data_IF_590727388634
#
_entry.id   IF_590727388634
#
_cell.length_a   1.000
_cell.length_b   1.000
_cell.length_c   1.000
_cell.angle_alpha   90.00
_cell.angle_beta   90.00
_cell.angle_gamma   90.00
#
_symmetry.space_group_name_H-M   'P 1'
#
loop_
_entity.id
_entity.type
_entity.pdbx_description
1 polymer ?
#
# COMPACT_ATOMS: atom_id res chain seq x y z
N UNK A 1 1.23 -5.37 -15.35
CA UNK A 1 0.32 -6.47 -15.26
C UNK A 1 0.97 -7.90 -15.35
N UNK A 2 1.25 -9.25 -14.47
CA UNK A 2 1.75 -10.06 -13.51
C UNK A 2 1.03 -11.26 -14.64
N UNK A 3 2.15 -12.30 -14.88
CA UNK A 3 1.67 -13.29 -15.42
C UNK A 3 0.36 -14.28 -14.46
N UNK A 4 0.00 -13.84 -13.01
CA UNK A 4 -1.08 -14.26 -12.82
C UNK A 4 -2.24 -13.71 -13.16
N UNK A 5 -2.53 -12.40 -14.32
CA UNK A 5 -3.63 -12.15 -14.12
C UNK A 5 -3.87 -10.74 -13.57
N UNK A 6 -3.29 -10.47 -13.00
CA UNK A 6 -3.48 -9.46 -11.53
C UNK A 6 -2.59 -8.14 -12.34
N UNK A 7 -3.30 -7.37 -12.16
CA UNK A 7 -2.26 -6.08 -12.24
C UNK A 7 -1.69 -4.98 -10.99
N UNK A 8 -0.47 -5.03 -10.69
CA UNK A 8 0.17 -4.43 -9.36
C UNK A 8 0.90 -3.06 -10.13
N UNK A 9 0.65 -2.33 -8.95
CA UNK A 9 1.40 -1.33 -8.27
C UNK A 9 2.65 -1.66 -7.43
N UNK A 10 4.65 -1.22 -7.65
CA UNK A 10 4.97 -1.55 -7.03
C UNK A 10 6.11 -0.59 -7.68
N UNK A 11 7.33 -0.54 -6.77
CA UNK A 11 8.88 -0.09 -7.18
C UNK A 11 9.35 -0.66 -8.29
N UNK A 12 9.81 0.13 -9.22
CA UNK A 12 10.44 -0.79 -10.71
C UNK A 12 11.34 -1.79 -10.76
N UNK A 13 12.61 -0.63 -9.38
CA UNK A 13 13.68 -1.62 -8.83
C UNK A 13 13.11 -2.86 -8.40
N UNK A 14 12.19 -2.93 -7.56
CA UNK A 14 11.42 -4.72 -7.42
C UNK A 14 10.77 -5.68 -8.05
N UNK A 15 10.66 -5.25 -9.25
CA UNK A 15 9.79 -5.87 -10.16
C UNK A 15 10.13 -7.48 -10.29
N UNK A 16 11.79 -7.61 -10.31
CA UNK A 16 12.12 -8.60 -10.48
C UNK A 16 12.31 -9.87 -9.56
N UNK A 17 12.15 -9.35 -8.25
CA UNK A 17 12.49 -9.68 -6.78
C UNK A 17 11.15 -10.48 -6.61
N UNK A 18 10.46 -9.15 -7.11
CA UNK A 18 8.58 -9.68 -6.50
C UNK A 18 8.24 -10.78 -7.61
N UNK A 19 7.92 -10.49 -9.02
CA UNK A 19 7.49 -11.12 -9.94
C UNK A 19 8.06 -11.95 -10.67
N UNK A 20 9.80 -11.65 -10.47
CA UNK A 20 10.71 -13.01 -11.21
C UNK A 20 10.11 -14.18 -11.80
N UNK A 21 9.36 -14.57 -10.34
CA UNK A 21 9.29 -16.19 -10.01
C UNK A 21 8.31 -16.65 -10.90
N UNK A 22 6.90 -15.67 -11.60
CA UNK A 22 5.79 -15.59 -11.72
C UNK A 22 6.72 -16.15 -13.32
N UNK A 23 7.63 -15.98 -14.19
CA UNK A 23 7.88 -16.20 -15.50
C UNK A 23 7.89 -17.92 -15.38
N UNK A 24 7.59 -18.37 -16.76
CA UNK A 24 8.08 -19.77 -17.28
C UNK A 24 8.39 -19.48 -18.85
N UNK A 25 8.01 -20.81 -19.30
CA UNK A 25 9.14 -21.20 -20.58
C UNK A 25 9.25 -20.04 -21.72
N UNK A 26 7.00 -19.70 -21.23
CA UNK A 26 6.52 -20.04 -22.83
C UNK A 26 5.57 -18.15 -22.26
N UNK A 27 5.79 -17.76 -20.87
CA UNK A 27 5.42 -16.19 -20.58
C UNK A 27 6.62 -15.52 -19.98
N UNK A 28 6.46 -14.09 -20.06
CA UNK A 28 6.82 -13.15 -19.27
C UNK A 28 6.43 -13.10 -18.15
N UNK A 29 7.66 -13.28 -16.64
CA UNK A 29 6.57 -12.83 -15.18
C UNK A 29 5.50 -11.88 -15.36
N UNK A 30 5.85 -10.66 -15.91
CA UNK A 30 5.34 -9.32 -16.03
C UNK A 30 5.34 -8.62 -17.23
N UNK A 31 4.54 -7.56 -17.33
CA UNK A 31 4.02 -6.69 -18.52
C UNK A 31 4.23 -5.19 -17.92
N UNK A 32 5.42 -4.04 -18.26
CA UNK A 32 4.91 -3.05 -17.09
C UNK A 32 3.89 -2.05 -18.43
N UNK A 33 3.35 -2.12 -17.62
CA UNK A 33 1.50 -0.86 -18.40
C UNK A 33 1.97 0.31 -18.34
N UNK A 34 2.52 0.93 -17.34
CA UNK A 34 2.99 2.34 -17.09
C UNK A 34 4.35 2.31 -15.85
N UNK A 35 4.53 3.29 -16.11
CA UNK A 35 5.71 3.87 -15.14
C UNK A 35 5.40 5.24 -15.08
N UNK A 36 5.86 5.77 -13.51
CA UNK A 36 5.28 6.95 -12.80
C UNK A 36 6.30 7.04 -11.43
N UNK A 37 6.26 8.78 -11.24
CA UNK A 37 7.01 8.41 -9.76
C UNK A 37 5.57 8.30 -8.84
N UNK A 38 6.00 7.62 -7.54
CA UNK A 38 5.44 7.72 -6.54
C UNK A 38 4.59 8.43 -5.70
N UNK A 39 5.17 9.77 -5.93
CA UNK A 39 4.47 11.34 -5.76
C UNK A 39 3.00 11.22 -6.67
N UNK A 40 3.17 10.72 -7.72
CA UNK A 40 1.83 10.41 -8.76
C UNK A 40 0.65 10.50 -8.41
N UNK A 41 0.95 8.83 -7.48
CA UNK A 41 0.47 8.27 -6.88
C UNK A 41 -0.56 8.87 -5.68
N UNK A 42 0.28 9.95 -5.04
CA UNK A 42 -0.22 10.63 -3.89
C UNK A 42 -1.81 10.86 -3.70
N UNK A 43 -2.55 10.81 -2.58
CA UNK A 43 -4.06 10.77 -1.99
C UNK A 43 -5.12 10.05 -3.73
N UNK A 44 -4.14 9.36 -4.09
CA UNK A 44 -5.11 8.26 -4.93
C UNK A 44 -5.87 6.98 -4.34
N UNK A 45 -7.07 7.34 -4.07
CA UNK A 45 -8.17 6.42 -3.47
C UNK A 45 -8.65 4.76 -3.55
N UNK A 46 -8.29 3.92 -2.43
CA UNK A 46 -8.53 2.81 -2.86
C UNK A 46 -9.62 1.84 -1.86
N UNK A 47 -9.83 0.84 -2.20
CA UNK A 47 -10.96 0.14 -1.19
C UNK A 47 -10.63 -0.16 0.31
N UNK A 48 -11.09 -0.22 1.37
CA UNK A 48 -10.71 -0.73 2.72
C UNK A 48 -10.43 -1.97 2.11
N UNK A 49 -9.67 -2.84 2.81
CA UNK A 49 -9.73 -4.09 3.42
C UNK A 49 -10.90 -4.52 4.51
N UNK A 50 -11.26 -3.43 5.51
CA UNK A 50 -11.76 -3.81 6.11
C UNK A 50 -13.10 -2.98 6.72
N UNK A 51 -14.47 -3.26 6.13
CA UNK A 51 -15.47 -2.82 6.68
C UNK A 51 -15.39 -2.12 8.14
N UNK A 52 -15.02 -2.74 8.69
CA UNK A 52 -14.66 -2.00 10.64
C UNK A 52 -13.93 -1.20 10.38
N UNK A 53 -12.96 -0.64 9.78
CA UNK A 53 -12.06 0.04 9.60
C UNK A 53 -12.62 1.08 9.08
N UNK A 54 -13.71 0.77 7.93
CA UNK A 54 -13.91 1.84 7.11
C UNK A 54 -15.25 2.80 8.30
N UNK A 55 -15.83 1.87 9.28
CA UNK A 55 -16.68 2.23 10.26
C UNK A 55 -16.23 3.45 10.95
N UNK A 56 -14.99 2.34 11.40
CA UNK A 56 -14.41 4.04 12.52
C UNK A 56 -13.81 4.98 11.99
N UNK A 57 -13.52 5.00 11.04
CA UNK A 57 -12.95 6.43 9.88
C UNK A 57 -14.07 6.90 9.90
N UNK A 58 -15.30 6.84 9.49
CA UNK A 58 -17.00 7.69 9.04
C UNK A 58 -16.82 8.49 10.21
N UNK A 59 -16.77 7.14 11.46
CA UNK A 59 -17.33 7.89 12.91
C UNK A 59 -16.15 9.28 13.34
N UNK A 60 -14.76 8.63 13.03
CA UNK A 60 -14.07 10.33 13.31
C UNK A 60 -14.11 11.07 11.93
N UNK A 61 -14.68 11.20 11.18
CA UNK A 61 -15.31 12.29 9.92
C UNK A 61 -13.44 12.53 9.09
N UNK A 62 -12.53 11.60 9.13
CA UNK A 62 -11.77 11.62 8.42
C UNK A 62 -11.55 10.73 7.61
N UNK A 63 -11.06 11.12 6.30
CA UNK A 63 -10.61 10.29 5.05
C UNK A 63 -9.09 9.49 4.76
N UNK A 64 -9.43 8.18 4.61
CA UNK A 64 -8.02 7.57 5.08
C UNK A 64 -7.48 6.29 4.54
N UNK A 65 -8.67 6.33 3.46
CA UNK A 65 -8.19 5.02 2.76
C UNK A 65 -7.48 5.69 1.26
N UNK A 66 -6.27 6.33 0.96
CA UNK A 66 -5.74 6.24 0.04
C UNK A 66 -4.65 6.83 0.24
N UNK A 67 -3.49 6.47 -0.92
CA UNK A 67 -1.97 6.58 -0.24
C UNK A 67 -1.54 8.38 -0.49
N UNK A 68 -0.31 7.84 0.83
CA UNK A 68 0.41 8.89 1.30
C UNK A 68 1.57 8.46 0.85
N UNK A 69 3.01 9.83 0.73
CA UNK A 69 3.92 9.93 0.44
C UNK A 69 5.08 10.24 1.70
N UNK A 70 6.04 9.20 1.75
CA UNK A 70 7.03 9.64 2.99
C UNK A 70 8.01 9.22 3.09
N UNK A 71 9.54 9.32 3.25
CA UNK A 71 10.95 9.28 3.35
C UNK A 71 11.38 8.19 3.36
N UNK A 72 10.57 7.84 4.68
CA UNK A 72 11.09 6.43 5.43
C UNK A 72 11.08 5.11 4.35
N UNK A 73 9.96 4.77 3.48
CA UNK A 73 9.90 3.84 2.72
C UNK A 73 11.26 3.42 1.70
N UNK A 74 11.61 2.36 1.76
CA UNK A 74 12.81 1.98 1.08
C UNK A 74 12.28 1.20 -0.03
N UNK A 75 13.39 1.30 -1.01
CA UNK A 75 13.20 0.13 -2.62
C UNK A 75 14.14 -0.92 -2.16
N UNK A 76 14.53 -2.07 -1.15
CA UNK A 76 15.50 -2.13 -0.49
C UNK A 76 15.12 -3.49 -0.38
N UNK A 77 14.03 -3.85 0.03
CA UNK A 77 12.82 -5.55 -0.22
C UNK A 77 11.31 -4.76 0.19
N UNK A 78 10.67 -5.68 0.05
CA UNK A 78 9.57 -6.05 0.03
C UNK A 78 9.01 -5.03 -1.87
N UNK A 79 7.85 -4.40 -1.40
CA UNK A 79 7.35 -3.83 -2.71
C UNK A 79 7.19 -2.46 -3.34
N UNK A 80 7.77 -1.66 -2.49
CA UNK A 80 8.09 0.08 -2.29
C UNK A 80 6.89 0.45 -1.67
N UNK A 81 5.99 -0.44 -1.57
CA UNK A 81 4.57 0.40 -0.82
C UNK A 81 4.13 -0.36 0.15
N UNK A 82 4.20 0.24 1.27
CA UNK A 82 3.89 -0.46 2.75
C UNK A 82 2.58 0.00 2.87
N UNK A 83 1.92 -0.58 3.86
CA UNK A 83 0.82 -0.38 4.65
C UNK A 83 0.65 -0.03 6.00
N UNK A 84 0.33 1.04 6.45
CA UNK A 84 0.07 2.31 7.12
C UNK A 84 -1.03 2.14 8.36
N UNK A 85 -0.57 2.27 9.13
CA UNK A 85 -1.43 1.58 10.65
C UNK A 85 -1.34 2.57 11.71
N UNK A 86 -1.36 4.32 11.33
CA UNK A 86 -1.12 5.24 12.67
C UNK A 86 -1.06 4.90 14.23
N UNK A 87 -2.17 3.93 14.14
CA UNK A 87 -2.48 3.27 15.82
C UNK A 87 -1.28 2.51 16.56
N UNK A 88 -0.33 1.72 15.29
CA UNK A 88 0.20 1.20 15.40
C UNK A 88 1.68 0.83 15.38
N UNK A 89 2.60 2.25 14.76
CA UNK A 89 3.62 2.71 14.60
C UNK A 89 3.92 4.10 14.76
N UNK A 90 5.04 4.13 15.12
CA UNK A 90 5.43 5.76 15.40
C UNK A 90 5.70 6.30 14.04
N UNK A 91 6.31 6.02 13.01
CA UNK A 91 6.92 6.34 11.59
C UNK A 91 5.10 6.20 10.93
N UNK A 92 4.18 5.40 11.12
CA UNK A 92 3.21 5.53 10.82
C UNK A 92 2.20 6.46 11.40
N UNK A 93 2.53 6.33 12.08
CA UNK A 93 1.62 7.86 13.27
C UNK A 93 2.18 9.44 12.82
N UNK A 94 3.26 9.15 12.49
CA UNK A 94 4.04 10.85 11.86
C UNK A 94 3.30 10.84 10.55
N UNK A 95 3.20 9.70 9.73
CA UNK A 95 2.40 10.02 8.44
C UNK A 95 1.01 10.26 8.67
N UNK A 96 0.45 9.65 9.97
CA UNK A 96 -1.28 9.82 10.27
C UNK A 96 -1.38 11.81 10.63
N UNK A 97 -0.64 11.85 11.14
CA UNK A 97 -0.53 13.68 11.90
C UNK A 97 -0.20 14.12 10.46
N UNK A 98 0.61 14.01 9.82
CA UNK A 98 1.27 14.93 8.38
C UNK A 98 -0.17 14.87 7.66
N UNK A 99 -1.28 14.31 7.20
CA UNK A 99 -2.14 14.05 6.10
C UNK A 99 -3.65 14.01 7.27
N UNK A 100 -3.68 13.56 8.23
CA UNK A 100 -4.85 13.95 9.15
C UNK A 100 -5.69 12.51 8.91
N UNK A 101 -5.11 11.44 8.86
CA UNK A 101 -5.65 10.04 8.76
C UNK A 101 -6.52 9.53 10.17
N UNK A 102 -7.50 9.10 10.00
CA UNK A 102 -8.33 8.37 11.23
C UNK A 102 -7.45 7.23 12.15
N UNK A 103 -7.26 7.37 13.27
CA UNK A 103 -6.59 6.84 13.78
C UNK A 103 -7.66 5.10 14.40
N UNK A 104 -7.36 3.92 13.75
CA UNK A 104 -7.99 3.15 14.09
C UNK A 104 -7.48 2.32 14.40
N UNK A 105 -8.33 1.87 15.95
CA UNK A 105 -7.58 1.04 16.60
C UNK A 105 -8.46 0.06 16.85
N UNK A 106 -7.93 -1.56 16.41
CA UNK A 106 -8.57 -2.21 16.35
C UNK A 106 -8.07 -3.56 17.07
N UNK A 107 -9.02 -3.92 18.39
CA UNK A 107 -8.70 -4.94 19.58
C UNK A 107 -9.13 -6.41 18.88
N UNK A 108 -7.72 -7.10 19.23
CA UNK A 108 -7.80 -8.14 18.94
C UNK A 108 -7.79 -9.01 19.88
N UNK A 109 -8.89 -10.24 19.49
CA UNK A 109 -9.30 -11.08 20.50
C UNK A 109 -8.68 -12.45 20.71
N UNK A 110 -8.08 -13.07 21.41
CA UNK A 110 -7.65 -13.97 21.47
C UNK A 110 -8.23 -15.15 21.85
N UNK A 111 -8.62 -16.07 20.97
CA UNK A 111 -9.40 -17.43 21.76
C UNK A 111 -8.62 -19.02 21.98
#
# INVERSE_FOLDING_TARGET
>A
KAADGYTYYMAEALLDTVLGKLATEDEKAYEVLETMKGADLEHKEYEPLYECAKAIADKQRKKGFFVTCDTYVTMSDGTGIVHIAPAFGEDDANVGRNYDLPFVHLMQVYL
#
